data_IF_479713602795
#
_entry.id   IF_479713602795
#
_cell.length_a   1.000
_cell.length_b   1.000
_cell.length_c   1.000
_cell.angle_alpha   90.00
_cell.angle_beta   90.00
_cell.angle_gamma   90.00
#
_symmetry.space_group_name_H-M   'P 1'
#
loop_
_entity.id
_entity.type
_entity.pdbx_description
1 polymer ?
#
# COMPACT_ATOMS: atom_id res chain seq x y z
N UNK A 1 1.49 -21.43 -2.17
CA UNK A 1 0.48 -21.22 -2.05
C UNK A 1 0.42 -19.59 -0.99
N UNK A 2 -0.43 -18.62 -1.23
CA UNK A 2 -0.51 -17.01 -0.33
C UNK A 2 -1.46 -17.75 0.80
N UNK A 3 -1.63 -17.41 1.39
CA UNK A 3 -2.35 -17.88 2.68
C UNK A 3 -3.27 -16.47 2.77
N UNK A 4 -2.82 -15.26 2.77
CA UNK A 4 -3.36 -13.51 2.44
C UNK A 4 -3.86 -13.67 1.60
N UNK A 5 -5.51 -13.84 1.04
CA UNK A 5 -5.71 -13.47 -0.37
C UNK A 5 -7.17 -12.98 -0.19
N UNK A 6 -7.02 -11.40 -0.61
CA UNK A 6 -8.68 -10.55 -0.08
C UNK A 6 -9.11 -10.11 -1.71
N UNK A 7 -9.56 -10.65 -2.27
CA UNK A 7 -10.30 -10.15 -3.38
C UNK A 7 -12.12 -9.49 -3.03
N UNK A 8 -12.27 -8.65 -4.06
CA UNK A 8 -13.81 -7.94 -4.58
C UNK A 8 -14.17 -8.28 -5.65
N UNK A 9 -15.25 -8.01 -5.80
CA UNK A 9 -16.01 -8.43 -7.36
C UNK A 9 -15.77 -9.13 -8.76
N UNK A 10 -16.15 -10.24 -8.19
CA UNK A 10 -15.61 -11.26 -8.97
C UNK A 10 -13.77 -11.49 -9.53
N UNK A 11 -13.21 -10.70 -8.54
CA UNK A 11 -11.67 -10.75 -9.05
C UNK A 11 -11.25 -9.50 -9.25
N UNK A 12 -12.19 -8.14 -9.31
CA UNK A 12 -11.96 -7.04 -10.44
C UNK A 12 -10.66 -6.56 -9.64
N UNK A 13 -10.80 -6.52 -8.13
CA UNK A 13 -9.99 -6.15 -7.15
C UNK A 13 -9.08 -7.37 -6.38
N UNK A 14 -7.92 -6.62 -6.10
CA UNK A 14 -7.15 -7.27 -4.86
C UNK A 14 -7.03 -5.90 -3.90
N UNK A 15 -7.36 -6.59 -2.95
CA UNK A 15 -7.10 -5.91 -1.54
C UNK A 15 -5.88 -5.99 -0.85
N UNK A 16 -5.62 -7.29 -0.62
CA UNK A 16 -4.16 -7.74 -0.18
C UNK A 16 -3.59 -9.00 -1.13
N UNK A 17 -2.43 -9.57 -0.62
CA UNK A 17 -1.84 -10.77 -1.07
C UNK A 17 -0.64 -10.87 -0.57
N UNK A 18 -0.36 -11.90 0.07
CA UNK A 18 0.78 -12.49 0.99
C UNK A 18 0.80 -13.88 1.90
N UNK A 19 2.05 -13.76 2.73
CA UNK A 19 2.07 -14.88 3.87
C UNK A 19 2.18 -14.33 4.99
N UNK A 20 1.36 -15.08 5.88
CA UNK A 20 1.54 -14.61 6.86
C UNK A 20 2.81 -15.22 7.69
N UNK A 21 3.62 -14.72 8.77
CA UNK A 21 4.27 -14.65 9.46
C UNK A 21 4.63 -14.23 11.11
N UNK A 22 5.65 -14.35 11.59
CA UNK A 22 5.29 -13.83 13.19
C UNK A 22 6.39 -11.99 12.94
N UNK A 23 7.25 -11.88 11.55
CA UNK A 23 7.70 -10.72 11.31
C UNK A 23 7.75 -10.39 10.08
N UNK A 24 5.99 -9.36 10.43
CA UNK A 24 5.39 -9.22 8.93
C UNK A 24 6.18 -7.68 8.10
N UNK A 25 6.35 -7.78 6.65
CA UNK A 25 7.07 -6.66 6.23
C UNK A 25 5.43 -6.57 5.34
N UNK A 26 4.83 -5.20 5.25
CA UNK A 26 3.60 -4.94 4.98
C UNK A 26 4.39 -3.50 3.77
N UNK A 27 3.89 -4.05 2.10
CA UNK A 27 4.12 -3.44 1.01
C UNK A 27 3.06 -2.45 0.13
N UNK A 28 3.46 -1.29 -0.01
CA UNK A 28 2.29 -0.57 -0.65
C UNK A 28 3.55 0.35 -1.97
N UNK A 29 2.40 -0.87 -3.10
CA UNK A 29 2.48 -0.51 -4.23
C UNK A 29 1.23 0.42 -5.15
N UNK A 30 1.20 -0.04 -6.69
CA UNK A 30 -0.04 0.81 -6.70
C UNK A 30 -1.09 0.66 -7.07
N UNK A 31 -0.79 -0.55 -8.00
CA UNK A 31 -1.79 -1.29 -8.32
C UNK A 31 -2.02 -2.96 -8.64
N UNK A 32 -2.73 -3.88 -8.29
CA UNK A 32 -2.76 -5.63 -8.20
C UNK A 32 -2.50 -5.99 -9.72
N UNK A 33 -1.89 -6.53 -10.14
CA UNK A 33 -2.04 -7.50 -11.85
C UNK A 33 -2.83 -8.91 -11.60
N UNK A 34 -1.81 -9.79 -12.18
CA UNK A 34 -2.32 -10.61 -12.63
C UNK A 34 -2.35 -12.12 -11.44
N UNK A 35 -1.18 -11.38 -9.85
CA UNK A 35 -1.40 -12.29 -9.02
C UNK A 35 -2.16 -13.56 -8.78
N UNK A 36 -2.33 -13.97 -8.15
CA UNK A 36 -3.71 -14.61 -7.29
C UNK A 36 -3.45 -15.85 -6.45
N UNK A 37 -3.53 -16.11 -5.47
CA UNK A 37 -3.75 -17.55 -4.07
C UNK A 37 -2.36 -18.04 -4.14
N UNK A 38 -2.54 -19.05 -5.91
CA UNK A 38 -1.92 -19.66 -6.43
C UNK A 38 -1.02 -19.50 -7.12
N UNK A 39 -0.40 -18.36 -7.20
CA UNK A 39 0.34 -18.00 -8.58
C UNK A 39 0.64 -16.12 -8.41
N UNK A 40 2.06 -16.52 -8.35
CA UNK A 40 2.66 -15.15 -8.41
C UNK A 40 3.06 -14.77 -9.59
N UNK A 41 3.00 -13.43 -9.64
CA UNK A 41 3.35 -12.92 -10.76
C UNK A 41 5.29 -12.30 -10.32
N UNK A 42 6.00 -11.45 -11.60
CA UNK A 42 6.85 -11.46 -11.47
C UNK A 42 7.33 -10.56 -10.07
N UNK A 43 6.34 -9.53 -9.98
CA UNK A 43 6.26 -8.12 -8.56
C UNK A 43 6.43 -9.13 -7.28
N UNK A 44 5.25 -10.30 -7.19
CA UNK A 44 5.02 -10.86 -6.03
C UNK A 44 6.40 -11.63 -5.90
N UNK A 45 7.09 -12.30 -6.45
CA UNK A 45 8.37 -13.25 -6.57
C UNK A 45 9.21 -12.56 -6.18
N UNK A 46 9.35 -11.48 -6.52
CA UNK A 46 10.40 -10.47 -6.02
C UNK A 46 10.35 -9.87 -5.04
N UNK A 47 9.34 -9.61 -4.58
CA UNK A 47 8.81 -9.09 -2.99
C UNK A 47 8.78 -9.90 -1.64
N UNK A 48 8.59 -11.10 -2.14
CA UNK A 48 8.84 -12.46 -1.19
C UNK A 48 10.41 -12.77 -0.95
N UNK A 49 11.52 -12.59 -2.13
CA UNK A 49 12.12 -12.87 -2.16
C UNK A 49 13.05 -11.41 -1.27
N UNK A 50 12.71 -10.32 -1.38
CA UNK A 50 14.14 -9.10 -0.53
C UNK A 50 13.14 -9.55 0.58
N UNK A 51 11.43 -9.29 0.96
CA UNK A 51 11.21 -9.83 2.73
C UNK A 51 11.81 -10.94 3.03
N UNK A 52 12.12 -12.42 2.73
CA UNK A 52 13.11 -13.01 3.49
C UNK A 52 14.45 -13.01 3.46
N UNK A 53 15.19 -12.11 2.19
CA UNK A 53 16.65 -12.16 2.56
C UNK A 53 16.81 -11.06 3.71
N UNK A 54 16.16 -10.46 4.16
CA UNK A 54 16.26 -8.94 4.72
C UNK A 54 15.54 -9.51 6.30
N UNK A 55 15.17 -10.81 6.34
CA UNK A 55 14.90 -11.30 7.90
C UNK A 55 13.45 -10.86 8.19
N UNK A 56 12.79 -11.28 6.91
CA UNK A 56 10.86 -10.73 7.39
C UNK A 56 10.62 -12.31 6.91
N UNK A 57 9.72 -12.82 7.73
CA UNK A 57 9.09 -14.48 7.31
C UNK A 57 7.82 -14.83 6.91
N UNK A 58 7.18 -13.54 7.01
CA UNK A 58 5.73 -13.17 6.42
C UNK A 58 5.80 -11.25 5.83
N UNK A 59 4.96 -11.73 4.43
CA UNK A 59 4.68 -9.94 4.18
C UNK A 59 3.41 -9.72 3.14
N UNK A 60 2.63 -8.91 3.22
CA UNK A 60 1.46 -8.48 2.55
C UNK A 60 1.53 -6.80 1.31
N UNK A 61 1.24 -7.52 0.07
CA UNK A 61 1.05 -6.93 -0.59
C UNK A 61 -0.05 -6.06 -0.74
N UNK A 62 -0.03 -4.95 -0.36
CA UNK A 62 -1.21 -3.78 -0.53
C UNK A 62 -1.11 -2.55 -1.55
N UNK A 63 -1.73 -2.31 -2.21
CA UNK A 63 -1.70 -1.21 -3.17
C UNK A 63 -2.69 0.13 -3.14
N UNK A 64 -2.45 1.08 -3.48
CA UNK A 64 -2.86 2.59 -3.44
C UNK A 64 -4.57 2.82 -4.38
N UNK A 65 -4.76 1.70 -5.15
CA UNK A 65 -5.42 1.21 -5.63
C UNK A 65 -5.83 -0.38 -5.76
N UNK A 66 -7.41 -0.60 -5.43
CA UNK A 66 -7.27 -1.88 -5.37
C UNK A 66 -7.50 -2.73 -6.82
N UNK A 67 -7.67 -1.82 -7.98
CA UNK A 67 -8.44 -2.10 -9.21
C UNK A 67 -7.15 -3.21 -10.00
N UNK A 68 -7.74 -4.11 -10.91
CA UNK A 68 -6.63 -5.29 -11.10
C UNK A 68 -6.28 -4.46 -12.28
N UNK A 69 -5.24 -4.08 -12.65
CA UNK A 69 -4.42 -3.65 -14.69
C UNK A 69 -3.47 -4.26 -14.30
N UNK A 70 -3.46 -4.84 -15.81
CA UNK A 70 -1.93 -4.93 -15.87
C UNK A 70 -0.97 -3.67 -16.69
N UNK A 71 -1.53 -3.08 -17.73
CA UNK A 71 -1.20 -2.10 -18.20
C UNK A 71 -1.68 -0.64 -17.09
N UNK A 72 -0.39 -0.15 -16.44
CA UNK A 72 -1.07 0.75 -15.03
C UNK A 72 -1.89 1.83 -16.14
N UNK A 73 -1.48 2.23 -17.43
CA UNK A 73 -1.88 3.82 -18.31
C UNK A 73 -3.55 3.28 -18.35
N UNK A 74 -4.50 1.94 -18.41
CA UNK A 74 -5.78 1.42 -18.53
C UNK A 74 -6.32 1.72 -17.57
N UNK A 75 -5.91 2.29 -16.36
CA UNK A 75 -6.64 2.45 -14.76
C UNK A 75 -7.34 3.34 -15.29
N UNK A 76 -8.93 3.98 -14.90
CA UNK A 76 -9.84 4.67 -14.82
C UNK A 76 -8.65 5.94 -14.67
N UNK A 77 -9.68 7.31 -15.03
CA UNK A 77 -9.04 8.59 -14.54
C UNK A 77 -9.37 8.88 -13.60
N UNK A 78 -10.53 8.37 -12.68
CA UNK A 78 -11.26 8.15 -11.92
C UNK A 78 -11.44 7.16 -11.20
N UNK A 79 -11.81 6.85 -9.73
CA UNK A 79 -12.14 6.25 -8.83
C UNK A 79 -13.15 6.15 -7.76
N UNK A 80 -13.95 5.29 -8.05
CA UNK A 80 -14.87 5.46 -7.17
C UNK A 80 -14.78 5.84 -5.86
N UNK A 81 -15.39 6.86 -4.79
CA UNK A 81 -14.58 7.06 -3.48
C UNK A 81 -14.28 6.42 -2.20
N UNK A 82 -15.70 5.42 -2.64
CA UNK A 82 -15.75 4.36 -1.61
C UNK A 82 -15.05 2.69 -1.76
N UNK A 83 -14.43 2.66 -3.04
CA UNK A 83 -13.59 1.84 -3.38
C UNK A 83 -12.63 2.04 -2.68
N UNK A 84 -11.92 3.48 -2.98
CA UNK A 84 -10.98 3.99 -1.97
C UNK A 84 -10.85 3.77 -0.90
N UNK A 85 -11.20 4.37 -0.05
CA UNK A 85 -11.89 4.24 1.32
C UNK A 85 -11.25 3.21 2.03
N UNK A 86 -12.83 2.35 1.56
CA UNK A 86 -12.87 0.61 1.65
C UNK A 86 -10.89 0.40 1.83
N UNK A 87 -10.24 0.50 0.34
CA UNK A 87 -8.97 -0.23 0.29
C UNK A 87 -7.84 0.78 1.43
N UNK A 88 -8.15 1.87 1.61
CA UNK A 88 -7.24 2.49 2.54
C UNK A 88 -7.88 2.06 3.96
N UNK A 89 -8.65 1.96 4.16
CA UNK A 89 -8.89 1.71 5.36
C UNK A 89 -8.10 -0.17 6.06
N UNK A 90 -8.14 -0.91 4.52
CA UNK A 90 -7.47 -2.28 4.80
C UNK A 90 -6.23 -1.86 4.60
N UNK A 91 -5.47 -0.86 4.18
CA UNK A 91 -4.21 -0.88 3.91
C UNK A 91 -3.81 -0.69 5.65
N UNK A 92 -4.35 0.60 6.15
CA UNK A 92 -4.20 1.06 7.84
C UNK A 92 -4.44 -0.03 8.45
N UNK A 93 -5.68 -1.47 8.46
CA UNK A 93 -5.49 -2.57 9.45
C UNK A 93 -4.24 -3.27 9.39
N UNK A 94 -3.83 -3.78 8.10
CA UNK A 94 -2.72 -4.49 7.81
C UNK A 94 -1.66 -3.97 8.06
N UNK A 95 -1.43 -2.56 8.15
CA UNK A 95 -0.08 -1.68 8.22
C UNK A 95 0.30 -2.15 10.32
N UNK A 96 -0.88 -1.90 10.95
CA UNK A 96 -1.57 -1.45 12.38
C UNK A 96 -1.43 -2.79 13.25
N UNK A 97 -1.84 -4.44 12.58
CA UNK A 97 -2.02 -5.79 13.00
C UNK A 97 -0.36 -6.05 13.14
N UNK A 98 0.64 -5.29 12.94
CA UNK A 98 1.87 -5.47 13.18
C UNK A 98 2.24 -4.55 14.88
N UNK A 99 2.73 -5.21 16.15
CA UNK A 99 2.97 -4.63 16.90
C UNK A 99 4.48 -3.71 16.41
N UNK A 100 5.32 -4.01 15.48
CA UNK A 100 6.46 -3.26 15.26
C UNK A 100 6.25 -3.00 13.61
N UNK A 101 5.45 -2.38 12.71
CA UNK A 101 5.61 -1.79 11.56
C UNK A 101 6.31 -1.79 10.72
N UNK A 102 6.37 -2.59 9.90
CA UNK A 102 7.35 -2.32 8.69
C UNK A 102 6.91 -2.22 7.69
N UNK A 103 7.14 -1.15 6.72
CA UNK A 103 6.00 -0.38 5.68
C UNK A 103 7.47 -0.62 4.47
N UNK A 104 7.62 -1.43 3.71
CA UNK A 104 8.12 -0.85 2.09
C UNK A 104 7.52 -0.21 1.29
N UNK A 105 7.71 0.95 1.23
CA UNK A 105 6.96 1.71 -0.25
C UNK A 105 7.70 1.18 -1.62
N UNK A 106 6.74 0.84 -2.39
CA UNK A 106 7.24 0.52 -3.35
C UNK A 106 5.87 0.98 -5.00
N UNK A 107 6.08 2.64 -4.95
CA UNK A 107 5.43 2.49 -6.04
C UNK A 107 6.08 2.93 -7.45
N UNK A 108 6.79 3.31 -7.43
CA UNK A 108 7.92 3.94 -8.54
C UNK A 108 7.57 5.35 -8.91
N UNK A 109 7.98 5.29 -10.03
CA UNK A 109 6.91 6.94 -10.51
C UNK A 109 5.96 6.46 -11.27
N UNK A 110 4.71 5.85 -11.24
CA UNK A 110 3.98 5.68 -11.51
C UNK A 110 3.07 6.03 -11.09
N UNK A 111 2.91 6.40 -9.57
CA UNK A 111 2.30 7.59 -8.53
C UNK A 111 2.20 8.47 -9.23
N UNK A 112 2.42 8.78 -10.10
CA UNK A 112 2.64 10.61 -10.88
C UNK A 112 1.39 10.34 -11.86
N UNK A 113 0.59 9.01 -12.52
CA UNK A 113 0.26 8.76 -13.40
C UNK A 113 -1.42 8.70 -12.89
N UNK A 114 -1.38 8.92 -11.74
CA UNK A 114 -3.30 9.17 -11.27
C UNK A 114 -3.38 9.77 -10.12
N UNK A 115 -4.16 10.98 -9.87
CA UNK A 115 -4.18 11.82 -8.64
C UNK A 115 -4.96 11.20 -7.49
N UNK A 116 -5.35 9.91 -7.62
CA UNK A 116 -6.21 8.78 -6.62
C UNK A 116 -4.66 7.92 -5.93
N UNK A 117 -3.85 7.97 -6.84
CA UNK A 117 -2.72 7.76 -6.01
C UNK A 117 -2.06 8.44 -4.66
N UNK A 118 -1.63 9.22 -4.99
CA UNK A 118 -0.85 10.51 -4.12
C UNK A 118 -2.33 10.33 -2.90
N UNK A 119 -3.41 11.23 -3.06
CA UNK A 119 -4.38 11.16 -2.34
C UNK A 119 -4.62 10.11 -1.54
N UNK A 120 -4.62 8.60 -2.30
CA UNK A 120 -4.97 7.40 -1.19
C UNK A 120 -3.59 7.74 -0.08
N UNK A 121 -2.03 7.80 -0.96
CA UNK A 121 -1.09 7.89 0.44
C UNK A 121 -1.64 9.11 1.10
N UNK A 122 -1.53 9.74 0.67
CA UNK A 122 -1.99 10.72 1.76
C UNK A 122 -2.70 10.62 3.04
N UNK A 123 -4.10 10.37 2.65
CA UNK A 123 -4.98 9.95 3.11
C UNK A 123 -4.59 8.61 4.77
N UNK A 124 -3.78 7.50 3.99
CA UNK A 124 -3.54 6.61 4.71
C UNK A 124 -2.19 6.98 5.32
N UNK A 125 -1.05 8.21 4.97
CA UNK A 125 -0.24 8.33 6.13
C UNK A 125 -1.19 9.24 6.63
N UNK A 126 -1.95 10.18 6.53
CA UNK A 126 -2.40 11.57 8.04
C UNK A 126 -3.27 10.61 8.93
N UNK A 127 -3.89 9.58 8.27
CA UNK A 127 -4.65 8.66 9.18
C UNK A 127 -3.93 7.91 10.70
N UNK A 128 -2.68 7.24 10.47
CA UNK A 128 -1.57 6.71 11.05
C UNK A 128 -0.17 7.61 11.37
N UNK A 129 -0.04 8.62 11.24
CA UNK A 129 1.02 9.57 11.51
C UNK A 129 1.32 9.66 12.70
N UNK A 130 0.80 9.58 13.83
CA UNK A 130 0.84 9.50 14.96
C UNK A 130 1.58 8.20 15.58
N UNK A 131 1.36 7.41 14.93
CA UNK A 131 2.11 5.64 15.39
C UNK A 131 3.37 5.83 14.72
N UNK A 132 4.03 4.77 15.48
CA UNK A 132 5.33 4.50 15.26
C UNK A 132 5.75 3.54 14.13
N UNK A 133 5.54 3.66 12.92
CA UNK A 133 5.86 3.00 11.89
C UNK A 133 7.05 3.08 10.93
N UNK A 134 7.82 2.27 10.88
CA UNK A 134 8.96 2.36 10.07
C UNK A 134 8.89 2.24 8.59
N UNK A 135 8.96 3.40 8.04
CA UNK A 135 8.68 3.58 6.38
C UNK A 135 10.03 3.44 6.22
N UNK A 136 10.11 2.41 4.75
CA UNK A 136 11.08 1.95 3.94
C UNK A 136 11.26 2.24 2.84
N UNK A 137 12.64 2.22 2.06
CA UNK A 137 12.18 2.00 0.72
C UNK A 137 13.55 0.91 0.38
N UNK A 138 13.37 -0.02 -0.56
CA UNK A 138 14.46 -0.47 -0.67
C UNK A 138 15.66 -0.16 -1.82
N UNK A 139 16.79 0.01 -1.82
CA UNK A 139 17.87 0.69 -2.96
C UNK A 139 17.63 2.30 -2.80
N UNK A 140 18.36 2.49 -4.28
CA UNK A 140 18.37 3.94 -4.00
C UNK A 140 17.05 4.30 -4.66
N UNK A 141 16.76 5.60 -4.45
CA UNK A 141 15.22 6.11 -4.89
C UNK A 141 15.93 6.42 -6.51
N UNK A 142 14.71 6.83 -7.06
CA UNK A 142 14.75 7.09 -8.68
C UNK A 142 15.02 8.51 -8.82
N UNK A 143 15.02 9.30 -9.84
CA UNK A 143 15.61 10.26 -10.33
C UNK A 143 14.68 11.21 -9.72
N UNK A 144 13.51 10.97 -9.59
CA UNK A 144 12.72 12.17 -9.24
C UNK A 144 12.35 11.72 -7.81
N UNK A 145 13.05 11.40 -6.95
CA UNK A 145 12.98 11.01 -5.69
C UNK A 145 11.70 9.77 -4.77
N UNK A 146 11.15 9.06 -6.21
CA UNK A 146 10.04 7.89 -5.63
C UNK A 146 10.80 6.62 -5.52
N UNK A 147 10.38 6.15 -4.77
CA UNK A 147 10.94 4.57 -3.96
C UNK A 147 10.75 3.70 -5.41
N UNK A 148 11.41 2.76 -5.14
CA UNK A 148 11.76 2.38 -6.70
C UNK A 148 10.30 0.90 -6.49
N UNK A 149 9.89 0.77 -7.83
CA UNK A 149 8.89 -0.10 -7.65
C UNK A 149 9.70 -1.88 -8.01
N UNK A 150 8.95 -2.85 -7.74
CA UNK A 150 9.64 -4.55 -7.18
C UNK A 150 10.07 -4.78 -8.49
N UNK A 151 9.59 -4.40 -9.87
CA UNK A 151 9.73 -4.73 -11.24
C UNK A 151 11.94 -4.35 -11.69
N UNK A 152 11.88 -3.31 -10.39
CA UNK A 152 13.53 -2.99 -10.99
C UNK A 152 14.62 -2.90 -10.18
N UNK A 153 14.56 -4.40 -9.27
CA UNK A 153 15.69 -4.16 -8.28
C UNK A 153 17.17 -5.15 -8.25
N UNK A 154 17.76 -4.57 -8.03
CA UNK A 154 18.98 -5.32 -7.34
C UNK A 154 18.48 -6.25 -5.89
N UNK A 155 19.01 -7.37 -6.16
CA UNK A 155 18.66 -7.93 -4.62
C UNK A 155 19.99 -7.85 -3.79
N UNK A 156 21.50 -6.93 -3.97
CA UNK A 156 22.53 -6.51 -3.40
C UNK A 156 21.77 -5.35 -2.68
N UNK A 157 20.30 -4.82 -2.80
CA UNK A 157 20.25 -3.61 -2.08
C UNK A 157 19.94 -3.72 -1.02
N UNK A 158 19.46 -2.85 -0.11
CA UNK A 158 19.40 -2.89 1.54
C UNK A 158 17.87 -2.06 1.57
N UNK A 159 17.58 -2.21 2.67
CA UNK A 159 16.18 -1.36 3.25
C UNK A 159 16.96 0.05 3.84
N UNK A 160 16.56 0.93 3.54
CA UNK A 160 16.71 2.38 3.98
C UNK A 160 15.55 3.22 4.25
N UNK A 161 15.45 3.97 5.56
CA UNK A 161 14.21 4.70 6.05
C UNK A 161 14.21 5.76 5.09
N UNK A 162 13.09 6.10 5.04
CA UNK A 162 12.11 6.89 3.99
C UNK A 162 11.23 7.61 5.25
N UNK A 163 11.62 9.24 5.12
CA UNK A 163 11.09 10.18 5.32
C UNK A 163 9.87 10.61 4.29
N UNK A 164 8.37 10.02 4.51
CA UNK A 164 7.12 9.70 4.26
C UNK A 164 6.63 10.95 3.91
N UNK A 165 6.72 11.57 5.15
CA UNK A 165 6.29 13.33 5.41
C UNK A 165 6.47 14.01 4.69
N UNK A 166 8.30 14.58 4.46
CA UNK A 166 8.75 15.66 3.65
C UNK A 166 8.30 15.32 2.26
N UNK A 167 8.28 13.73 1.73
CA UNK A 167 7.63 12.94 0.32
C UNK A 167 6.79 13.71 0.38
N UNK A 168 5.78 13.81 1.10
CA UNK A 168 3.87 14.19 0.49
C UNK A 168 4.13 15.79 0.89
N UNK A 169 5.09 16.35 1.99
CA UNK A 169 4.60 17.87 1.91
C UNK A 169 5.55 18.18 0.26
N UNK A 170 6.42 17.61 -0.27
CA UNK A 170 7.08 18.34 -1.31
C UNK A 170 6.22 17.88 -2.43
N UNK A 171 5.35 17.11 -2.38
CA UNK A 171 4.19 16.86 -3.41
C UNK A 171 2.92 17.35 -3.86
N UNK A 172 2.67 17.76 -2.34
CA UNK A 172 1.15 18.86 -2.30
C UNK A 172 1.61 20.47 -2.41
N UNK A 173 2.89 20.17 -1.75
CA UNK A 173 3.19 21.88 -2.19
C UNK A 173 3.29 22.71 -3.54
N UNK A 174 3.23 21.54 -4.54
CA UNK A 174 3.65 21.82 -5.73
C UNK A 174 2.50 22.85 -6.35
N UNK A 175 2.85 24.08 -6.98
CA UNK A 175 1.43 24.48 -7.72
C UNK A 175 0.41 23.89 -8.76
N UNK A 176 -0.79 23.81 -8.43
CA UNK A 176 -1.76 23.65 -9.26
C UNK A 176 -1.97 23.16 -10.68
N UNK A 177 -1.35 22.43 -11.18
CA UNK A 177 -1.37 20.78 -11.69
C UNK A 177 -2.66 19.82 -11.22
N UNK A 178 -2.23 19.52 -9.42
CA UNK A 178 -2.34 18.31 -9.09
C UNK A 178 -2.79 18.60 -7.79
N UNK A 179 -4.09 19.83 -7.57
CA UNK A 179 -4.70 19.82 -5.88
C UNK A 179 -6.48 19.60 -6.42
N UNK A 180 -6.65 18.56 -5.71
CA UNK A 180 -8.30 18.09 -5.64
C UNK A 180 -8.82 18.94 -5.21
N UNK A 181 -10.15 19.26 -6.08
CA UNK A 181 -11.04 20.39 -5.34
C UNK A 181 -11.08 19.77 -4.11
N UNK A 182 -11.59 20.99 -3.15
CA UNK A 182 -11.67 21.14 -1.88
C UNK A 182 -13.04 20.93 -1.51
N UNK A 183 -13.73 20.42 -2.27
CA UNK A 183 -15.38 19.31 -1.91
C UNK A 183 -15.67 18.34 -1.16
N UNK A 184 -14.59 17.40 -1.36
CA UNK A 184 -14.78 16.09 -1.18
C UNK A 184 -13.73 15.21 0.60
N UNK A 185 -13.07 16.48 0.94
CA UNK A 185 -12.63 16.13 2.26
C UNK A 185 -12.94 16.19 3.55
N UNK A 186 -13.97 16.23 3.87
CA UNK A 186 -14.84 16.44 5.48
C UNK A 186 -15.54 15.29 5.28
N UNK A 187 -15.00 14.05 5.57
CA UNK A 187 -14.93 12.96 6.68
C UNK A 187 -13.89 12.97 8.05
N UNK A 188 -15.06 13.04 9.16
CA UNK A 188 -14.04 13.75 10.07
C UNK A 188 -13.14 12.03 10.84
N UNK A 189 -11.94 12.69 11.17
CA UNK A 189 -11.24 11.48 11.65
C UNK A 189 -11.56 10.48 12.86
N UNK A 190 -12.18 10.82 13.15
CA UNK A 190 -13.05 10.67 14.74
C UNK A 190 -13.81 9.65 14.32
N UNK A 191 -15.02 9.43 13.29
CA UNK A 191 -15.46 8.12 13.16
C UNK A 191 -14.79 6.91 12.87
N UNK A 192 -13.49 7.31 11.99
CA UNK A 192 -13.14 6.01 11.82
C UNK A 192 -12.13 5.07 12.76
N UNK A 193 -12.18 5.66 14.09
CA UNK A 193 -11.27 5.13 15.10
C UNK A 193 -12.44 4.92 15.80
N UNK A 194 -13.70 4.57 15.64
CA UNK A 194 -14.61 4.14 16.41
C UNK A 194 -14.94 2.69 15.99
N UNK A 195 -15.07 3.20 14.52
CA UNK A 195 -15.40 1.70 13.79
C UNK A 195 -14.32 0.78 13.83
N UNK A 196 -12.72 1.04 13.80
CA UNK A 196 -11.71 -0.14 14.20
C UNK A 196 -11.65 -0.54 15.53
N UNK A 197 -12.04 0.05 16.13
CA UNK A 197 -12.65 -0.85 17.59
C UNK A 197 -13.64 -2.17 17.73
N UNK A 198 -14.64 -1.60 17.07
CA UNK A 198 -15.45 -2.63 17.04
C UNK A 198 -15.87 -3.87 15.87
N UNK A 199 -14.92 -3.94 15.12
CA UNK A 199 -14.36 -4.57 13.87
C UNK A 199 -13.28 -5.76 14.60
N UNK A 200 -12.38 -5.34 15.62
CA UNK A 200 -11.83 -6.61 16.49
C UNK A 200 -12.05 -7.57 17.21
N UNK A 201 -13.40 -7.90 17.41
CA UNK A 201 -13.95 -9.09 18.12
C UNK A 201 -14.62 -9.92 17.18
N UNK A 202 -14.07 -9.73 15.79
CA UNK A 202 -15.20 -10.75 15.01
C UNK A 202 -13.94 -11.88 13.88
N UNK A 203 -12.68 -11.42 14.82
CA UNK A 203 -11.76 -12.51 14.28
C UNK A 203 -11.28 -14.26 14.92
N UNK A 204 -12.17 -14.48 15.96
CA UNK A 204 -12.32 -15.63 16.76
C UNK A 204 -13.57 -16.54 16.37
N UNK A 205 -13.25 -17.57 15.73
CA UNK A 205 -14.19 -18.78 15.41
C UNK A 205 -14.47 -19.21 13.98
N UNK A 206 -14.01 -19.66 13.45
CA UNK A 206 -14.32 -21.06 12.70
C UNK A 206 -13.50 -21.99 12.51
N UNK A 207 -13.62 -23.17 13.25
CA UNK A 207 -13.01 -24.01 13.44
C UNK A 207 -13.54 -25.11 12.04
#
# INVERSE_FOLDING_TARGET
>A
MFDIYINKQANKQRIALGKSGEKMLSIIGLNPSIATADRADATITRVEKVAKNNGYDGFVMLNLCPLRCTHINLLPLNINAQICLNNQLQIINFILASPEPAVWLAWGEGITLREYFLKSLVYVFETIKSEKINWLHFGPLTKAGHPRHPSRLNYQWGFDSFDLNSYILSRVSMPNKLRPSSKTLAVNPQSASRELRAGSSAFNTVT
#
